data_IF_776793894727
#
_entry.id   IF_776793894727
#
_cell.length_a   1.000
_cell.length_b   1.000
_cell.length_c   1.000
_cell.angle_alpha   90.00
_cell.angle_beta   90.00
_cell.angle_gamma   90.00
#
_symmetry.space_group_name_H-M   'P 1'
#
loop_
_entity.id
_entity.type
_entity.pdbx_description
1 polymer ?
#
# COMPACT_ATOMS: atom_id res chain seq x y z
N UNK A 1 35.27 58.97 -49.83
CA UNK A 1 35.32 59.80 -48.76
C UNK A 1 33.67 59.29 -48.24
N UNK A 2 33.03 58.80 -47.26
CA UNK A 2 33.14 58.01 -45.96
C UNK A 2 32.12 56.66 -45.91
N UNK A 3 32.31 55.74 -46.05
CA UNK A 3 32.07 54.86 -45.03
C UNK A 3 30.88 55.31 -43.96
N UNK A 4 30.73 53.68 -43.79
CA UNK A 4 30.09 53.75 -42.39
C UNK A 4 28.45 53.56 -41.97
N UNK A 5 27.41 52.90 -41.19
CA UNK A 5 27.71 51.45 -41.11
C UNK A 5 26.16 50.75 -41.44
N UNK A 6 25.85 49.80 -41.69
CA UNK A 6 25.26 48.95 -41.46
C UNK A 6 24.49 48.50 -39.83
N UNK A 7 23.11 49.05 -39.48
CA UNK A 7 22.70 48.73 -38.18
C UNK A 7 21.22 47.79 -38.70
N UNK A 8 22.14 46.45 -38.33
CA UNK A 8 21.18 45.23 -38.10
C UNK A 8 20.77 45.64 -36.75
N UNK A 9 19.02 45.66 -36.50
CA UNK A 9 18.61 45.71 -35.17
C UNK A 9 18.13 43.83 -35.42
N UNK A 10 18.89 42.87 -35.11
CA UNK A 10 18.38 41.50 -34.80
C UNK A 10 17.68 41.37 -34.15
N UNK A 11 15.58 41.61 -34.03
CA UNK A 11 14.89 41.34 -32.84
C UNK A 11 14.45 39.78 -32.42
N UNK A 12 15.58 39.72 -31.77
CA UNK A 12 15.54 37.93 -31.20
C UNK A 12 14.28 37.82 -30.81
N UNK A 13 13.58 37.07 -31.01
CA UNK A 13 12.47 36.06 -31.22
C UNK A 13 12.99 35.05 -30.39
N UNK A 14 12.97 34.35 -28.50
CA UNK A 14 13.28 33.78 -27.88
C UNK A 14 12.00 33.22 -27.60
N UNK A 15 11.92 31.91 -28.30
CA UNK A 15 10.54 30.78 -28.19
C UNK A 15 11.66 29.72 -27.35
N UNK A 16 10.93 30.01 -25.47
CA UNK A 16 11.07 29.04 -24.74
C UNK A 16 10.18 28.10 -24.84
N UNK A 17 10.53 26.78 -25.51
CA UNK A 17 9.90 25.57 -25.40
C UNK A 17 10.14 24.99 -23.99
N UNK A 18 9.21 25.11 -23.08
CA UNK A 18 8.83 24.29 -22.00
C UNK A 18 8.58 22.59 -21.76
N UNK A 19 9.34 21.94 -21.79
CA UNK A 19 9.29 20.23 -22.27
C UNK A 19 8.77 20.01 -21.06
N UNK A 20 7.24 20.03 -20.90
CA UNK A 20 6.68 18.85 -20.00
C UNK A 20 6.85 17.38 -20.09
N UNK A 21 7.99 17.03 -19.25
CA UNK A 21 7.97 15.88 -18.57
C UNK A 21 6.47 15.01 -19.03
N UNK A 22 6.18 13.39 -19.35
CA UNK A 22 4.86 12.91 -19.32
C UNK A 22 5.07 12.30 -17.96
N UNK A 23 3.77 12.97 -17.35
CA UNK A 23 3.38 12.38 -15.68
C UNK A 23 2.88 10.91 -16.33
N UNK A 24 4.13 10.17 -16.02
CA UNK A 24 3.74 8.30 -15.95
C UNK A 24 2.78 8.09 -15.06
N UNK A 25 1.85 8.36 -15.50
CA UNK A 25 0.39 8.22 -14.44
C UNK A 25 1.18 6.51 -13.75
N UNK A 26 1.21 6.72 -12.68
CA UNK A 26 1.69 4.91 -11.85
C UNK A 26 -0.16 3.98 -12.30
N UNK A 27 0.57 3.25 -12.38
CA UNK A 27 -0.33 1.84 -12.52
C UNK A 27 -1.71 2.03 -11.19
N UNK A 28 -2.72 2.82 -11.41
CA UNK A 28 -3.32 2.57 -10.19
C UNK A 28 -4.10 0.99 -9.70
N UNK A 29 -3.21 1.24 -8.12
CA UNK A 29 -3.29 -0.17 -7.68
C UNK A 29 -5.15 -0.16 -6.79
N UNK A 30 -6.00 -0.78 -7.24
CA UNK A 30 -7.03 -0.01 -6.13
C UNK A 30 -6.75 -0.44 -5.12
N UNK A 31 -7.12 -0.02 -4.68
CA UNK A 31 -6.96 0.40 -2.76
C UNK A 31 -8.40 -0.11 -2.08
N UNK A 32 -8.10 -0.95 -1.37
CA UNK A 32 -9.24 -1.50 0.03
C UNK A 32 -10.40 -2.35 -0.90
N UNK A 33 -9.90 -2.90 -2.18
CA UNK A 33 -10.38 -4.04 -3.31
C UNK A 33 -9.95 -5.65 -2.75
N UNK A 34 -10.89 -6.36 -1.91
CA UNK A 34 -10.32 -7.87 -1.66
C UNK A 34 -10.49 -8.57 -3.25
N UNK A 35 -9.30 -9.06 -2.64
CA UNK A 35 -9.05 -10.36 -3.85
C UNK A 35 -8.94 -11.53 -3.48
N UNK A 36 -10.05 -12.83 -3.38
CA UNK A 36 -10.09 -14.09 -2.89
C UNK A 36 -9.79 -15.02 -4.25
N UNK A 37 -8.73 -15.52 -2.92
CA UNK A 37 -7.98 -16.55 -3.97
C UNK A 37 -8.20 -18.31 -4.05
N UNK A 38 -8.95 -18.53 -3.26
CA UNK A 38 -9.11 -19.97 -2.61
C UNK A 38 -10.75 -20.15 -2.03
N UNK A 39 -11.46 -20.42 -2.52
CA UNK A 39 -13.11 -20.27 -1.76
C UNK A 39 -13.27 -21.54 -1.46
N UNK A 40 -12.54 -22.66 -1.67
CA UNK A 40 -12.77 -23.99 -1.18
C UNK A 40 -11.81 -24.31 -0.11
N UNK A 41 -11.08 -23.37 0.24
CA UNK A 41 -10.66 -23.57 1.64
C UNK A 41 -11.09 -22.38 2.87
N UNK A 42 -11.02 -23.27 3.73
CA UNK A 42 -11.66 -22.23 5.11
C UNK A 42 -10.54 -22.69 6.11
N UNK A 43 -10.56 -21.09 6.97
CA UNK A 43 -9.50 -20.31 7.70
C UNK A 43 -10.86 -20.37 9.20
N UNK A 44 -10.31 -20.87 10.31
CA UNK A 44 -10.87 -20.36 10.90
C UNK A 44 -10.55 -18.79 11.48
N UNK A 45 -11.92 -18.18 11.81
CA UNK A 45 -11.91 -16.94 12.44
C UNK A 45 -10.59 -16.83 13.45
N UNK A 46 -11.45 -17.55 14.31
CA UNK A 46 -9.83 -16.79 15.76
C UNK A 46 -9.05 -17.10 15.43
N UNK A 47 -8.58 -18.56 15.01
CA UNK A 47 -7.02 -18.83 14.78
C UNK A 47 -6.59 -17.34 13.61
N UNK A 48 -6.93 -16.77 12.95
CA UNK A 48 -6.84 -15.20 11.97
C UNK A 48 -7.01 -14.17 12.67
N UNK A 49 -8.06 -14.04 13.72
CA UNK A 49 -7.80 -12.96 14.25
C UNK A 49 -6.64 -12.63 15.48
N UNK A 50 -6.24 -14.03 16.32
CA UNK A 50 -4.72 -14.38 16.84
C UNK A 50 -3.70 -14.01 15.60
N UNK A 51 -3.33 -14.80 14.42
CA UNK A 51 -2.44 -14.61 13.81
C UNK A 51 -2.30 -13.00 13.71
N UNK A 52 -3.51 -11.99 13.32
CA UNK A 52 -3.41 -10.75 13.08
C UNK A 52 -2.73 -9.98 14.13
N UNK A 53 -3.20 -10.08 15.36
CA UNK A 53 -2.55 -9.48 16.41
C UNK A 53 -1.21 -10.04 16.77
N UNK A 54 -0.55 -11.36 16.14
CA UNK A 54 0.64 -12.27 16.65
C UNK A 54 1.74 -10.83 15.44
N UNK A 55 1.23 -10.12 14.23
CA UNK A 55 2.32 -9.71 13.64
C UNK A 55 2.93 -8.48 14.41
N UNK A 56 4.37 -8.54 13.45
CA UNK A 56 5.43 -7.78 14.36
C UNK A 56 5.60 -8.26 15.27
N UNK A 57 5.44 -9.26 16.25
CA UNK A 57 6.02 -9.73 17.20
C UNK A 57 4.74 -9.74 18.40
N UNK A 58 3.39 -9.07 18.14
CA UNK A 58 2.29 -8.63 18.98
C UNK A 58 1.72 -7.01 18.73
N UNK A 59 0.59 -6.96 18.13
CA UNK A 59 -0.23 -6.06 18.08
C UNK A 59 -1.60 -5.84 19.29
N UNK A 60 -1.64 -5.72 20.34
CA UNK A 60 -2.61 -5.83 21.22
C UNK A 60 -3.10 -4.48 22.00
N UNK A 61 -3.89 -4.03 22.53
CA UNK A 61 -4.58 -2.91 23.39
C UNK A 61 -5.20 -2.01 22.49
N UNK A 62 -4.77 -0.27 22.99
CA UNK A 62 -6.02 0.48 22.69
C UNK A 62 -5.83 1.58 21.16
N UNK A 63 -4.15 1.63 20.78
CA UNK A 63 -3.73 2.68 20.01
C UNK A 63 -2.71 1.88 19.41
N UNK A 64 -2.00 0.39 19.11
CA UNK A 64 -0.83 0.11 18.73
C UNK A 64 -0.83 -0.17 17.42
N UNK A 65 0.81 0.02 16.65
CA UNK A 65 1.47 0.12 15.34
C UNK A 65 1.96 -1.13 15.47
N UNK A 66 1.57 -1.59 13.74
CA UNK A 66 2.34 -2.78 13.23
C UNK A 66 3.97 -2.38 12.96
N UNK A 67 4.77 -1.86 13.68
CA UNK A 67 6.04 -0.98 12.97
C UNK A 67 7.42 -2.03 12.52
N UNK A 68 7.89 -2.51 11.70
CA UNK A 68 8.68 -3.65 11.65
C UNK A 68 9.57 -2.74 10.49
N UNK A 69 10.84 -2.95 10.75
CA UNK A 69 11.76 -2.56 9.63
C UNK A 69 12.24 -3.86 8.49
N UNK A 70 11.40 -3.66 8.12
CA UNK A 70 11.40 -5.37 6.92
C UNK A 70 10.48 -4.58 6.08
N UNK A 71 10.36 -5.35 5.01
CA UNK A 71 8.87 -4.82 4.37
C UNK A 71 8.23 -6.16 4.35
N UNK A 72 8.12 -7.15 4.99
CA UNK A 72 6.95 -8.18 5.30
C UNK A 72 7.44 -8.71 6.71
N UNK A 73 6.41 -8.95 7.36
CA UNK A 73 5.45 -9.91 8.76
C UNK A 73 4.77 -10.78 7.97
N UNK A 74 4.78 -11.59 8.47
CA UNK A 74 3.35 -13.03 9.06
C UNK A 74 3.23 -13.27 10.33
N UNK A 75 2.12 -14.00 10.62
CA UNK A 75 2.18 -14.02 11.88
C UNK A 75 1.32 -15.42 12.05
N UNK A 76 1.67 -16.62 12.46
CA UNK A 76 0.51 -18.00 12.14
C UNK A 76 -0.07 -18.03 13.54
N UNK A 77 -1.43 -18.74 13.33
CA UNK A 77 -2.17 -19.26 14.41
C UNK A 77 -3.05 -20.01 14.23
N UNK A 78 -3.37 -21.51 14.74
CA UNK A 78 -3.65 -22.48 14.34
C UNK A 78 -3.65 -22.73 12.33
N UNK A 79 -4.91 -22.34 11.98
CA UNK A 79 -5.11 -22.86 10.39
C UNK A 79 -4.88 -21.72 9.42
N UNK A 80 -4.63 -20.44 10.41
CA UNK A 80 -4.75 -18.97 9.88
C UNK A 80 -3.32 -18.33 9.59
N UNK A 81 -2.48 -18.38 8.53
CA UNK A 81 -1.65 -17.22 8.20
C UNK A 81 -2.12 -16.13 7.72
N UNK A 82 -1.59 -14.81 8.62
CA UNK A 82 -1.41 -13.38 8.48
C UNK A 82 -0.63 -12.85 8.11
N UNK A 83 -0.22 -11.78 6.90
CA UNK A 83 0.94 -11.76 6.32
C UNK A 83 0.11 -10.34 5.38
N UNK A 84 1.46 -9.05 6.05
CA UNK A 84 1.21 -7.64 6.03
C UNK A 84 2.81 -7.73 5.33
N UNK A 85 2.35 -7.09 4.35
CA UNK A 85 3.63 -6.97 3.33
C UNK A 85 3.37 -5.27 3.10
N UNK A 86 4.58 -4.38 2.96
CA UNK A 86 5.18 -3.11 2.30
C UNK A 86 4.89 -3.27 0.78
N UNK A 87 4.29 -2.55 0.00
CA UNK A 87 4.27 -2.53 -1.39
C UNK A 87 4.28 -1.12 -2.30
N UNK A 88 3.92 -0.42 -3.09
CA UNK A 88 4.32 0.51 -4.42
C UNK A 88 5.72 1.16 -3.59
N UNK A 89 6.35 0.04 -3.53
CA UNK A 89 7.89 0.98 -3.45
C UNK A 89 8.45 1.15 -1.95
N UNK A 90 7.44 0.43 -1.11
CA UNK A 90 7.56 0.13 0.31
C UNK A 90 8.69 -0.50 0.68
N UNK A 91 9.45 -0.39 1.74
CA UNK A 91 10.49 -1.62 2.25
C UNK A 91 10.41 -1.58 3.80
N UNK A 92 9.57 -0.45 4.56
CA UNK A 92 9.38 -0.81 5.96
C UNK A 92 7.46 -0.46 6.41
N UNK A 93 7.11 -1.54 7.51
CA UNK A 93 5.76 -1.19 7.91
C UNK A 93 5.94 -0.39 9.02
N UNK A 94 4.59 0.85 8.83
CA UNK A 94 4.20 1.37 9.89
C UNK A 94 3.04 1.50 9.75
N UNK A 95 1.94 1.20 10.51
CA UNK A 95 0.63 1.28 10.33
C UNK A 95 -0.29 1.08 11.60
N UNK A 96 -1.13 2.20 11.65
CA UNK A 96 -2.19 2.03 12.64
C UNK A 96 -2.98 0.78 13.04
N UNK A 97 -3.21 -0.10 14.20
CA UNK A 97 -3.91 -1.19 14.56
C UNK A 97 -5.06 -0.80 13.79
N UNK A 98 -5.80 0.78 14.26
CA UNK A 98 -7.31 0.57 13.59
C UNK A 98 -7.42 0.80 12.14
N UNK A 99 -6.26 0.82 11.52
CA UNK A 99 -5.97 1.13 9.78
C UNK A 99 -5.74 -0.24 9.68
N UNK A 100 -5.02 -0.92 10.44
CA UNK A 100 -4.76 -2.71 9.88
C UNK A 100 -6.07 -3.44 9.64
N UNK A 101 -6.42 -3.24 10.88
CA UNK A 101 -7.79 -4.27 11.45
C UNK A 101 -9.13 -3.46 10.16
N UNK A 102 -9.43 -2.28 10.45
CA UNK A 102 -10.26 -1.31 9.66
C UNK A 102 -11.59 -1.60 10.23
N UNK A 103 -11.94 -1.91 11.61
CA UNK A 103 -13.19 -1.78 12.11
C UNK A 103 -13.90 -0.39 11.85
N UNK A 104 -14.82 -0.91 10.94
CA UNK A 104 -16.06 -0.24 10.31
C UNK A 104 -15.56 0.79 9.55
N UNK A 105 -14.57 0.97 9.16
CA UNK A 105 -13.67 1.86 8.11
C UNK A 105 -14.02 1.30 6.81
N UNK A 106 -14.24 1.91 5.37
CA UNK A 106 -13.98 2.03 4.00
C UNK A 106 -12.01 1.88 4.00
N UNK A 107 -11.62 2.09 4.51
CA UNK A 107 -10.40 1.97 4.64
C UNK A 107 -9.39 1.11 5.67
N UNK A 108 -9.95 0.25 5.89
CA UNK A 108 -9.76 -0.65 6.77
C UNK A 108 -9.08 -1.65 5.80
N UNK A 109 -7.97 -2.78 6.57
CA UNK A 109 -7.79 -3.99 5.64
C UNK A 109 -8.23 -5.36 6.30
N UNK A 110 -7.72 -5.88 7.31
CA UNK A 110 -8.17 -7.26 7.56
C UNK A 110 -9.98 -7.22 7.38
N UNK A 111 -10.98 -6.66 8.50
CA UNK A 111 -11.95 -6.54 8.82
C UNK A 111 -12.69 -7.12 7.25
N UNK A 112 -12.89 -5.71 6.23
CA UNK A 112 -13.24 -5.38 5.27
C UNK A 112 -12.43 -6.67 3.70
N UNK A 113 -11.57 -7.03 4.27
CA UNK A 113 -10.88 -8.49 3.69
C UNK A 113 -12.14 -9.36 4.16
N UNK A 114 -12.41 -9.66 5.14
CA UNK A 114 -13.16 -11.18 5.77
C UNK A 114 -14.42 -10.63 5.53
N UNK A 115 -15.12 -9.40 5.59
CA UNK A 115 -16.00 -9.28 5.18
C UNK A 115 -16.72 -9.27 3.76
N UNK A 116 -15.66 -9.00 2.51
CA UNK A 116 -15.63 -9.42 1.15
C UNK A 116 -15.18 -11.45 0.82
N UNK A 117 -14.03 -11.86 1.83
CA UNK A 117 -13.76 -13.00 1.04
C UNK A 117 -14.69 -14.17 2.47
N UNK A 118 -15.06 -13.64 3.63
CA UNK A 118 -15.72 -14.91 4.85
C UNK A 118 -14.56 -15.37 5.01
N UNK A 119 -14.48 -16.76 5.12
CA UNK A 119 -13.77 -17.79 5.55
C UNK A 119 -12.93 -18.01 4.87
N UNK A 120 -12.86 -17.48 3.47
CA UNK A 120 -11.93 -18.05 2.37
C UNK A 120 -10.38 -17.34 2.34
N UNK A 121 -9.54 -17.51 1.84
CA UNK A 121 -8.02 -17.00 1.98
C UNK A 121 -8.22 -15.88 0.42
N UNK A 122 -7.53 -14.95 1.20
CA UNK A 122 -7.56 -13.35 -0.30
C UNK A 122 -6.14 -12.48 0.64
N UNK A 123 -6.51 -11.09 -0.51
CA UNK A 123 -5.85 -10.55 -0.26
C UNK A 123 -6.30 -9.31 -0.16
N UNK A 124 -6.13 -7.64 0.72
CA UNK A 124 -6.25 -6.60 0.09
C UNK A 124 -5.45 -5.17 0.08
N UNK A 125 -4.87 -4.83 -0.53
CA UNK A 125 -4.38 -3.49 -0.14
C UNK A 125 -4.65 -1.94 0.23
N UNK A 126 -4.15 -1.65 1.65
CA UNK A 126 -4.45 -0.48 1.92
C UNK A 126 -3.22 0.41 1.82
N UNK A 127 -4.03 1.62 1.55
CA UNK A 127 -3.51 3.09 1.16
C UNK A 127 -2.81 3.51 2.43
N UNK A 128 -1.34 3.71 2.24
CA UNK A 128 -0.19 3.80 3.09
C UNK A 128 0.38 3.06 3.93
N UNK A 129 0.74 3.01 5.25
CA UNK A 129 1.23 2.53 6.13
C UNK A 129 2.62 1.88 5.99
N UNK A 130 3.40 1.80 4.87
CA UNK A 130 4.73 1.59 4.70
C UNK A 130 5.54 3.28 4.12
N UNK A 131 6.93 3.08 4.26
CA UNK A 131 7.83 4.21 3.99
C UNK A 131 7.29 4.69 2.08
N UNK A 132 8.44 5.87 2.45
CA UNK A 132 8.28 6.36 0.56
C UNK A 132 6.72 6.53 -0.07
N UNK A 133 5.28 6.17 0.84
CA UNK A 133 4.72 6.79 0.30
C UNK A 133 3.95 5.45 0.11
N UNK A 134 4.60 4.16 0.37
CA UNK A 134 3.77 3.02 -0.13
C UNK A 134 2.66 2.70 0.58
N UNK A 135 2.30 1.50 0.36
CA UNK A 135 0.66 0.54 0.77
C UNK A 135 1.25 -0.29 1.82
N UNK A 136 0.00 -1.08 2.16
CA UNK A 136 0.37 -2.25 2.88
C UNK A 136 -0.64 -3.46 1.77
N UNK A 137 0.12 -4.46 1.89
CA UNK A 137 -1.30 -5.34 1.21
C UNK A 137 -1.15 -6.72 2.70
N UNK A 138 -2.66 -6.83 3.12
CA UNK A 138 -2.57 -7.89 4.22
C UNK A 138 -3.26 -8.89 3.13
N UNK A 139 -2.53 -10.48 3.65
CA UNK A 139 -3.39 -11.37 2.96
C UNK A 139 -3.57 -12.45 4.07
N UNK A 140 -4.51 -13.18 3.91
CA UNK A 140 -4.96 -14.16 4.64
C UNK A 140 -5.14 -15.24 3.85
N UNK A 141 -4.44 -16.68 4.44
CA UNK A 141 -4.10 -17.88 4.07
C UNK A 141 -3.90 -18.81 4.90
N UNK A 142 -3.67 -20.22 4.15
CA UNK A 142 -3.63 -21.44 5.39
C UNK A 142 -2.36 -21.37 5.89
N UNK A 143 -2.12 -21.70 7.43
CA UNK A 143 -0.91 -21.86 7.60
C UNK A 143 -0.33 -23.30 7.46
#
# INVERSE_FOLDING_TARGET
MFASRFIVFFLSFVLTSVLAAPINSRAAVKLNVANCTARNVKLNTHDCDVALLGLGGGIAGKIQFLRVNAASTTAVSGTCRVTATAVNGGTTIDISKGRLEGHGSSNGGFDNLRDACGTTPGSMIIGGGSNNGGDIEIAISKA
#
